data_IF_524178431360
#
_entry.id   IF_524178431360
#
_cell.length_a   1.000
_cell.length_b   1.000
_cell.length_c   1.000
_cell.angle_alpha   90.00
_cell.angle_beta   90.00
_cell.angle_gamma   90.00
#
_symmetry.space_group_name_H-M   'P 1'
#
loop_
_entity.id
_entity.type
_entity.pdbx_description
1 polymer ?
#
# COMPACT_ATOMS: atom_id res chain seq x y z
N UNK A 1 -38.37 65.02 18.87
CA UNK A 1 -39.00 63.77 20.04
C UNK A 1 -39.65 62.84 18.78
N UNK A 2 -38.86 61.19 19.20
CA UNK A 2 -39.42 60.09 18.57
C UNK A 2 -39.24 60.01 16.61
N UNK A 3 -38.86 59.18 16.54
CA UNK A 3 -39.05 57.87 15.69
C UNK A 3 -39.95 57.03 15.30
N UNK A 4 -40.13 56.33 14.05
CA UNK A 4 -39.90 54.90 14.11
C UNK A 4 -39.23 54.60 13.15
N UNK A 5 -38.11 53.55 13.16
CA UNK A 5 -37.65 52.93 11.71
C UNK A 5 -38.69 51.47 11.06
N UNK A 6 -38.30 51.24 9.64
CA UNK A 6 -38.54 50.14 9.23
C UNK A 6 -37.21 49.94 8.11
N UNK A 7 -36.70 49.36 8.46
CA UNK A 7 -35.28 48.88 7.65
C UNK A 7 -35.57 47.59 7.08
N UNK A 8 -35.88 47.11 5.33
CA UNK A 8 -36.25 46.20 4.96
C UNK A 8 -34.89 46.05 4.52
N UNK A 9 -34.69 43.96 5.04
CA UNK A 9 -33.73 43.28 4.99
C UNK A 9 -33.18 42.58 3.83
N UNK A 10 -32.13 42.81 3.51
CA UNK A 10 -30.89 42.41 2.59
C UNK A 10 -31.54 40.77 2.85
N UNK A 11 -31.07 40.46 1.30
CA UNK A 11 -31.25 39.13 1.05
C UNK A 11 -29.94 38.69 0.05
N UNK A 12 -28.61 39.04 0.06
CA UNK A 12 -27.83 38.63 -0.81
C UNK A 12 -27.43 37.23 -0.61
N UNK A 13 -27.91 36.80 -1.78
CA UNK A 13 -27.77 35.20 -2.03
C UNK A 13 -26.02 35.09 -2.39
N UNK A 14 -25.59 34.80 -0.90
CA UNK A 14 -24.49 34.60 -0.74
C UNK A 14 -24.40 32.65 -1.35
N UNK A 15 -24.58 32.66 -2.03
CA UNK A 15 -23.73 31.30 -2.93
C UNK A 15 -22.38 30.90 -2.44
N UNK A 16 -22.44 29.87 -1.43
CA UNK A 16 -20.90 29.37 -0.98
C UNK A 16 -20.96 28.28 -1.73
N UNK A 17 -19.83 28.21 -2.79
CA UNK A 17 -19.90 27.05 -3.69
C UNK A 17 -18.59 26.37 -2.54
N UNK A 18 -19.20 25.79 -1.68
CA UNK A 18 -18.55 24.60 -1.42
C UNK A 18 -18.26 24.14 -2.08
N UNK A 19 -16.81 23.95 -2.87
CA UNK A 19 -16.05 23.16 -3.47
C UNK A 19 -15.58 21.91 -2.51
N UNK A 20 -16.62 20.82 -2.42
CA UNK A 20 -16.16 19.73 -1.80
C UNK A 20 -14.99 19.08 -2.66
N UNK A 21 -14.07 19.25 -2.52
CA UNK A 21 -12.64 18.50 -2.33
C UNK A 21 -12.63 17.00 -2.31
N UNK A 22 -13.42 16.28 -2.76
CA UNK A 22 -13.11 14.97 -2.65
C UNK A 22 -12.10 15.07 -3.56
N UNK A 23 -10.78 15.34 -2.84
CA UNK A 23 -9.40 14.79 -3.70
C UNK A 23 -9.29 13.43 -4.39
N UNK A 24 -9.09 12.92 -5.17
CA UNK A 24 -9.19 11.55 -5.81
C UNK A 24 -7.46 11.38 -5.74
N UNK A 25 -7.05 10.11 -5.52
CA UNK A 25 -5.45 10.45 -5.90
C UNK A 25 -4.90 11.02 -7.14
N UNK A 26 -3.55 11.58 -6.44
CA UNK A 26 -3.05 12.20 -7.52
C UNK A 26 -2.84 11.46 -8.67
N UNK A 27 -4.16 11.81 -9.78
CA UNK A 27 -4.21 10.77 -11.02
C UNK A 27 -2.24 11.41 -12.47
N UNK A 28 -1.31 10.74 -12.05
CA UNK A 28 -0.33 10.27 -12.60
C UNK A 28 -0.49 9.79 -14.09
N UNK A 29 -0.24 10.66 -15.27
CA UNK A 29 -0.51 10.05 -16.81
C UNK A 29 0.92 9.75 -16.77
N UNK A 30 1.06 8.12 -17.19
CA UNK A 30 2.36 8.07 -17.84
C UNK A 30 2.63 8.58 -19.59
N UNK A 31 4.35 8.93 -18.92
CA UNK A 31 4.52 9.37 -19.99
C UNK A 31 4.58 11.31 -20.23
N UNK A 32 3.56 11.93 -19.64
CA UNK A 32 3.72 12.83 -18.78
C UNK A 32 4.27 13.49 -17.66
N UNK A 33 4.76 13.85 -18.00
CA UNK A 33 5.70 14.77 -17.08
C UNK A 33 6.08 16.53 -17.14
N UNK A 34 5.53 16.56 -15.51
CA UNK A 34 5.54 18.33 -15.07
C UNK A 34 6.56 18.93 -15.47
N UNK A 35 6.70 20.46 -16.52
CA UNK A 35 8.07 21.20 -16.90
C UNK A 35 8.87 21.32 -15.82
N UNK A 36 8.02 21.48 -14.58
CA UNK A 36 9.22 21.68 -13.26
C UNK A 36 9.53 20.11 -12.79
N UNK A 37 9.12 19.50 -13.05
CA UNK A 37 9.93 17.62 -12.31
C UNK A 37 11.03 17.49 -13.25
N UNK A 38 10.48 17.47 -14.82
CA UNK A 38 12.16 17.71 -15.97
C UNK A 38 13.50 18.71 -15.36
N UNK A 39 12.70 20.00 -15.15
CA UNK A 39 13.86 20.75 -15.12
C UNK A 39 14.55 20.73 -13.60
N UNK A 40 13.77 19.87 -12.47
CA UNK A 40 14.05 19.94 -11.60
C UNK A 40 16.08 19.19 -11.13
N UNK A 41 16.81 20.07 -10.20
CA UNK A 41 18.47 19.89 -10.42
C UNK A 41 18.36 19.46 -8.96
N UNK A 42 17.50 19.94 -7.76
CA UNK A 42 17.58 19.64 -6.43
C UNK A 42 16.31 19.62 -5.74
N UNK A 43 16.11 18.68 -4.55
CA UNK A 43 15.06 18.60 -4.14
C UNK A 43 14.99 19.25 -2.92
N UNK A 44 14.65 20.18 -2.66
CA UNK A 44 14.72 21.30 -1.64
C UNK A 44 14.32 21.15 -0.64
N UNK A 45 13.40 19.48 -0.24
CA UNK A 45 13.68 19.26 1.56
C UNK A 45 14.38 17.89 1.88
N UNK A 46 15.43 17.66 0.56
CA UNK A 46 16.64 16.83 1.20
C UNK A 46 17.81 17.19 0.09
N UNK A 47 18.28 18.32 0.21
CA UNK A 47 19.35 18.68 -1.05
C UNK A 47 20.50 18.28 -1.26
N UNK A 48 20.78 16.94 -0.43
CA UNK A 48 22.12 16.17 -0.28
C UNK A 48 21.18 14.59 -1.38
N UNK A 49 20.04 14.30 -1.42
CA UNK A 49 19.47 13.49 -1.83
C UNK A 49 20.09 13.78 -3.42
N UNK A 50 20.91 11.70 -3.83
CA UNK A 50 21.20 11.43 -4.92
C UNK A 50 19.90 11.40 -6.18
N UNK A 51 18.88 11.07 -5.29
CA UNK A 51 17.69 9.92 -6.04
C UNK A 51 16.22 10.60 -5.43
N UNK A 52 15.36 11.31 -5.81
CA UNK A 52 13.98 11.61 -5.23
C UNK A 52 12.98 10.83 -5.72
N UNK A 53 11.81 10.12 -5.15
CA UNK A 53 10.30 9.51 -5.50
C UNK A 53 9.70 10.77 -5.66
N UNK A 54 9.44 11.39 -6.64
CA UNK A 54 8.58 12.38 -7.18
C UNK A 54 7.04 12.49 -6.83
N UNK A 55 6.34 11.08 -7.24
CA UNK A 55 5.25 10.31 -6.77
C UNK A 55 5.45 8.76 -6.79
N UNK A 56 4.84 8.22 -5.88
CA UNK A 56 5.03 6.89 -5.55
C UNK A 56 3.13 7.04 -5.35
N UNK A 57 2.65 6.59 -6.61
CA UNK A 57 1.52 6.15 -6.59
C UNK A 57 0.61 4.70 -6.24
N UNK A 58 -0.36 4.35 -5.75
CA UNK A 58 -1.18 3.17 -5.28
C UNK A 58 -2.44 3.13 -5.66
N UNK A 59 -3.12 2.12 -6.57
CA UNK A 59 -4.51 2.27 -6.66
C UNK A 59 -4.45 0.23 -6.01
N UNK A 60 -5.27 0.23 -4.43
CA UNK A 60 -5.89 -1.49 -4.50
C UNK A 60 -7.34 -1.17 -4.92
N UNK A 61 -7.78 -2.43 -4.86
CA UNK A 61 -8.98 -3.11 -5.75
C UNK A 61 -9.20 -4.63 -5.34
N UNK A 62 -10.25 -4.83 -5.11
CA UNK A 62 -10.66 -6.03 -5.08
C UNK A 62 -11.58 -6.73 -6.09
N UNK A 63 -11.71 -8.08 -6.63
CA UNK A 63 -12.78 -8.75 -7.24
C UNK A 63 -13.14 -9.73 -6.30
N UNK A 64 -14.55 -9.68 -6.27
CA UNK A 64 -15.26 -10.69 -5.16
C UNK A 64 -16.33 -11.52 -5.93
N UNK A 65 -16.11 -11.66 -7.25
CA UNK A 65 -17.25 -12.38 -8.26
C UNK A 65 -17.04 -14.05 -8.10
N UNK A 66 -15.59 -14.31 -8.52
CA UNK A 66 -15.09 -15.81 -8.77
C UNK A 66 -14.32 -16.25 -7.87
N UNK A 67 -13.51 -15.88 -7.57
CA UNK A 67 -12.04 -15.78 -6.07
C UNK A 67 -12.13 -14.25 -5.63
N UNK A 68 -11.99 -14.08 -4.41
CA UNK A 68 -11.54 -12.84 -4.17
C UNK A 68 -10.17 -12.60 -4.12
N UNK A 69 -9.87 -11.54 -4.86
CA UNK A 69 -8.38 -11.39 -5.41
C UNK A 69 -8.23 -9.72 -5.35
N UNK A 70 -7.38 -9.51 -4.99
CA UNK A 70 -6.57 -8.08 -4.61
C UNK A 70 -5.87 -7.53 -5.95
N UNK A 71 -5.73 -6.63 -6.17
CA UNK A 71 -4.92 -6.06 -7.45
C UNK A 71 -4.53 -4.49 -7.05
N UNK A 72 -2.99 -4.47 -7.14
CA UNK A 72 -2.38 -3.57 -6.18
C UNK A 72 -1.70 -3.25 -7.99
N UNK A 73 -2.59 -1.68 -7.99
CA UNK A 73 -1.72 -1.28 -9.51
C UNK A 73 -0.91 -0.06 -9.22
N UNK A 74 0.85 0.30 -8.91
CA UNK A 74 1.38 0.92 -8.89
C UNK A 74 2.32 1.78 -10.08
N UNK A 75 2.28 3.15 -9.49
CA UNK A 75 3.20 4.29 -10.81
C UNK A 75 4.17 5.01 -9.74
N UNK A 76 5.44 4.98 -9.98
CA UNK A 76 6.38 4.86 -9.54
C UNK A 76 6.71 6.61 -10.87
N UNK A 77 7.94 7.65 -9.81
CA UNK A 77 8.55 8.14 -10.82
C UNK A 77 9.69 8.64 -9.50
N UNK A 78 10.99 8.69 -10.39
CA UNK A 78 12.16 8.73 -9.82
C UNK A 78 13.01 9.44 -10.60
N UNK A 79 13.31 10.74 -9.99
CA UNK A 79 14.71 11.78 -10.64
C UNK A 79 15.67 11.15 -10.02
N UNK A 80 16.79 11.07 -10.75
CA UNK A 80 18.21 11.24 -10.35
C UNK A 80 19.03 12.47 -10.59
N UNK A 81 19.18 12.80 -9.32
CA UNK A 81 19.60 14.05 -9.08
C UNK A 81 21.22 14.52 -8.98
N UNK A 82 22.02 13.31 -8.75
CA UNK A 82 23.64 13.04 -9.34
C UNK A 82 24.29 12.06 -9.95
N UNK A 83 25.24 11.83 -10.40
CA UNK A 83 26.09 10.76 -10.70
C UNK A 83 25.74 9.62 -10.12
N UNK A 84 26.15 9.42 -8.63
CA UNK A 84 25.76 8.21 -7.78
C UNK A 84 24.37 7.71 -7.90
N UNK A 85 22.97 8.57 -8.15
CA UNK A 85 21.78 7.96 -8.05
C UNK A 85 21.88 7.63 -9.32
N UNK A 86 22.46 7.27 -10.32
CA UNK A 86 22.91 6.68 -11.91
C UNK A 86 22.60 5.33 -11.32
N UNK A 87 23.26 4.79 -9.81
CA UNK A 87 23.61 3.23 -9.45
C UNK A 87 22.07 2.88 -9.17
N UNK A 88 21.00 3.93 -8.94
CA UNK A 88 19.30 2.95 -8.58
C UNK A 88 18.61 2.63 -9.85
N UNK A 89 19.70 2.52 -10.84
CA UNK A 89 19.06 2.27 -12.58
C UNK A 89 18.60 0.38 -12.28
N UNK A 90 18.22 -0.01 -11.39
CA UNK A 90 17.93 -1.52 -11.53
C UNK A 90 16.60 -1.38 -10.38
N UNK A 91 15.19 -1.61 -11.00
CA UNK A 91 14.39 -1.58 -9.79
C UNK A 91 14.05 -2.92 -9.86
N UNK A 92 13.54 -3.47 -8.43
CA UNK A 92 13.45 -4.94 -7.74
C UNK A 92 12.00 -5.04 -7.65
N UNK A 93 11.19 -5.65 -7.98
CA UNK A 93 9.82 -6.69 -7.25
C UNK A 93 9.67 -7.45 -6.94
N UNK A 94 10.12 -7.64 -5.61
CA UNK A 94 9.62 -9.26 -4.60
C UNK A 94 8.26 -9.55 -4.88
N UNK A 95 7.80 -10.43 -5.52
CA UNK A 95 6.53 -10.95 -5.60
C UNK A 95 6.64 -12.96 -4.45
N UNK A 96 5.44 -12.94 -4.41
CA UNK A 96 5.24 -14.50 -3.94
C UNK A 96 4.96 -15.88 -5.29
N UNK A 97 5.70 -16.45 -5.36
CA UNK A 97 6.36 -17.68 -6.07
C UNK A 97 5.61 -18.48 -5.89
N UNK A 98 4.45 -18.45 -5.83
CA UNK A 98 3.53 -20.11 -5.53
C UNK A 98 2.31 -18.95 -6.85
N UNK A 99 2.05 -20.84 -7.52
CA UNK A 99 1.17 -20.71 -8.36
C UNK A 99 -0.28 -20.39 -7.81
N UNK A 100 -0.40 -18.98 -9.07
CA UNK A 100 -1.88 -18.50 -8.74
C UNK A 100 -1.79 -17.72 -7.51
N UNK A 101 -1.09 -17.30 -6.41
CA UNK A 101 -0.81 -16.66 -5.51
C UNK A 101 -0.38 -15.50 -5.93
N UNK A 102 0.37 -14.90 -6.34
CA UNK A 102 0.95 -13.16 -7.00
C UNK A 102 1.36 -13.35 -8.17
N UNK A 103 1.05 -12.56 -8.79
CA UNK A 103 1.57 -12.48 -10.59
C UNK A 103 1.75 -10.29 -10.66
N UNK A 104 3.12 -10.63 -10.96
CA UNK A 104 3.13 -9.09 -11.94
C UNK A 104 2.85 -9.05 -13.00
N UNK A 105 1.91 -8.07 -13.75
CA UNK A 105 1.35 -7.95 -15.07
C UNK A 105 1.56 -6.73 -14.82
N UNK A 106 1.13 -6.15 -16.85
CA UNK A 106 1.34 -4.77 -16.81
C UNK A 106 2.28 -3.79 -16.74
N UNK A 107 3.61 -4.16 -16.51
CA UNK A 107 4.82 -3.53 -16.25
C UNK A 107 5.14 -2.86 -17.80
N UNK A 108 5.25 -1.27 -17.52
CA UNK A 108 5.75 -0.84 -18.17
C UNK A 108 6.67 0.19 -17.62
N UNK A 109 7.99 0.80 -18.48
CA UNK A 109 9.17 1.38 -17.89
C UNK A 109 9.68 2.51 -18.91
N UNK A 110 9.67 3.30 -18.30
CA UNK A 110 10.67 3.91 -19.27
C UNK A 110 11.96 5.29 -18.65
N UNK A 111 12.66 5.80 -19.09
CA UNK A 111 13.13 6.54 -18.64
C UNK A 111 12.89 8.04 -19.71
N UNK A 112 12.56 8.86 -18.64
CA UNK A 112 12.68 10.48 -18.73
C UNK A 112 14.03 11.59 -19.29
N UNK A 113 14.32 11.76 -20.49
CA UNK A 113 15.69 12.51 -20.34
C UNK A 113 15.81 13.94 -19.90
N UNK A 114 16.55 14.60 -19.24
CA UNK A 114 16.32 15.95 -19.27
C UNK A 114 15.79 17.01 -20.39
N UNK A 115 15.97 17.02 -21.66
CA UNK A 115 15.46 17.53 -22.87
C UNK A 115 14.06 16.74 -23.53
N UNK A 116 13.47 16.15 -22.44
CA UNK A 116 12.16 15.26 -22.73
C UNK A 116 12.08 14.16 -23.44
N UNK A 117 13.65 13.45 -23.83
CA UNK A 117 13.33 12.42 -24.89
C UNK A 117 13.27 11.18 -23.74
N UNK A 118 12.22 10.44 -24.91
CA UNK A 118 11.62 9.29 -23.56
C UNK A 118 12.37 7.70 -24.52
N UNK A 119 13.02 7.13 -23.84
CA UNK A 119 13.41 6.27 -23.92
C UNK A 119 12.90 4.60 -23.39
N UNK A 120 12.20 3.89 -23.92
CA UNK A 120 11.49 2.69 -23.53
C UNK A 120 12.02 1.98 -23.18
N UNK A 121 11.81 1.17 -21.83
CA UNK A 121 12.80 -0.05 -20.81
C UNK A 121 11.92 -1.36 -21.99
N UNK A 122 13.06 -1.85 -22.83
CA UNK A 122 12.57 -3.04 -23.97
C UNK A 122 12.29 -4.27 -22.97
N UNK A 123 11.94 -5.57 -23.46
CA UNK A 123 11.07 -6.25 -22.45
C UNK A 123 12.03 -7.19 -22.33
N UNK A 124 13.49 -7.12 -23.32
CA UNK A 124 15.14 -7.59 -22.65
C UNK A 124 15.63 -7.21 -21.20
N UNK A 125 15.84 -6.27 -21.16
CA UNK A 125 15.97 -5.44 -19.79
C UNK A 125 15.30 -5.81 -18.42
N UNK A 126 14.16 -6.66 -18.92
CA UNK A 126 13.43 -6.96 -17.41
C UNK A 126 13.50 -8.41 -17.54
N UNK A 127 13.95 -8.90 -16.31
CA UNK A 127 14.08 -10.10 -16.05
C UNK A 127 13.06 -10.59 -15.22
N UNK A 128 12.32 -11.80 -14.91
CA UNK A 128 11.77 -12.47 -13.73
C UNK A 128 12.64 -13.94 -13.89
N UNK A 129 13.14 -14.25 -12.14
CA UNK A 129 13.87 -15.07 -12.16
C UNK A 129 13.29 -15.54 -10.75
N UNK A 130 14.25 -16.58 -10.03
CA UNK A 130 13.88 -17.25 -8.87
C UNK A 130 14.50 -16.54 -7.99
N UNK A 131 14.19 -16.05 -6.71
CA UNK A 131 14.97 -15.07 -5.38
C UNK A 131 14.97 -16.67 -4.37
N UNK A 132 14.08 -17.09 -4.38
CA UNK A 132 14.03 -18.24 -2.93
C UNK A 132 12.88 -19.53 -3.74
N UNK A 133 12.91 -20.32 -2.65
CA UNK A 133 12.01 -20.96 -3.15
C UNK A 133 10.40 -20.34 -2.83
N UNK A 134 10.33 -19.62 -1.89
CA UNK A 134 8.50 -18.81 -2.29
C UNK A 134 8.45 -17.73 -2.69
N UNK A 135 9.84 -17.24 -3.32
CA UNK A 135 9.72 -15.86 -3.99
C UNK A 135 10.41 -15.56 -4.97
N UNK A 136 9.83 -14.82 -6.29
CA UNK A 136 10.42 -14.35 -7.41
C UNK A 136 10.85 -13.26 -7.83
N UNK A 137 11.60 -12.64 -8.28
CA UNK A 137 11.96 -11.02 -7.71
C UNK A 137 11.76 -10.87 -9.91
N UNK A 138 11.04 -9.33 -10.37
CA UNK A 138 11.30 -8.51 -11.13
C UNK A 138 12.20 -7.82 -11.26
N UNK A 139 13.33 -7.77 -12.30
CA UNK A 139 14.23 -7.06 -12.28
C UNK A 139 14.17 -6.07 -13.24
N UNK A 140 14.18 -4.63 -13.49
CA UNK A 140 13.78 -4.06 -14.34
C UNK A 140 14.89 -3.17 -14.22
N UNK A 141 15.87 -3.38 -15.62
CA UNK A 141 16.74 -2.21 -15.82
C UNK A 141 16.73 -0.82 -16.82
N UNK A 142 16.95 0.12 -15.92
CA UNK A 142 16.72 1.20 -17.06
C UNK A 142 18.03 1.76 -17.62
N UNK A 143 17.74 1.42 -19.29
CA UNK A 143 19.11 1.59 -19.91
C UNK A 143 19.19 3.52 -20.24
N UNK A 144 20.60 3.52 -20.20
CA UNK A 144 20.46 5.27 -20.34
C UNK A 144 20.42 6.60 -19.43
N UNK A 145 20.44 6.25 -18.50
CA UNK A 145 20.33 6.84 -16.61
C UNK A 145 21.47 7.99 -17.25
N UNK A 146 20.98 8.97 -16.89
CA UNK A 146 22.05 10.16 -16.65
C UNK A 146 21.21 11.28 -15.57
N UNK A 147 22.48 12.37 -15.10
CA UNK A 147 21.61 13.26 -14.57
C UNK A 147 20.83 14.15 -14.76
N UNK A 148 19.58 14.22 -13.91
CA UNK A 148 18.27 15.06 -14.11
C UNK A 148 17.59 13.37 -14.73
N UNK A 149 18.04 12.42 -14.96
CA UNK A 149 17.05 11.57 -16.13
C UNK A 149 15.67 11.62 -14.67
N UNK A 150 14.28 10.94 -15.43
CA UNK A 150 13.42 10.32 -14.55
C UNK A 150 13.27 9.01 -15.01
N UNK A 151 13.55 7.95 -14.14
CA UNK A 151 12.96 6.49 -13.85
C UNK A 151 11.48 6.31 -14.11
N UNK A 152 10.26 6.23 -14.96
CA UNK A 152 8.77 6.17 -14.40
C UNK A 152 8.46 4.69 -14.92
N UNK A 153 7.87 4.00 -13.85
CA UNK A 153 7.28 2.47 -13.39
C UNK A 153 6.37 2.59 -13.42
N UNK A 154 5.11 1.47 -14.27
CA UNK A 154 4.05 1.54 -13.73
C UNK A 154 3.95 -0.34 -14.14
N UNK A 155 3.47 -0.70 -13.14
CA UNK A 155 2.66 -2.08 -13.18
C UNK A 155 1.50 -2.67 -12.05
N UNK A 156 1.45 -3.72 -12.21
CA UNK A 156 0.11 -4.24 -11.55
C UNK A 156 0.16 -5.63 -11.05
N UNK A 157 0.22 -5.83 -9.37
CA UNK A 157 0.32 -6.99 -8.51
C UNK A 157 -1.17 -7.51 -8.96
N UNK A 158 -1.60 -9.02 -8.94
CA UNK A 158 -2.57 -9.80 -9.19
C UNK A 158 -2.17 -10.88 -8.64
N UNK A 159 -3.37 -10.72 -7.63
CA UNK A 159 -3.07 -11.94 -6.17
C UNK A 159 -3.09 -11.47 -5.18
N UNK A 160 -2.39 -12.58 -4.36
CA UNK A 160 -1.93 -12.31 -2.93
C UNK A 160 -3.17 -12.61 -1.43
N UNK A 161 -2.93 -12.30 -0.43
CA UNK A 161 -3.73 -12.62 0.49
C UNK A 161 -5.28 -11.24 0.58
N UNK A 162 -6.58 -11.61 0.29
CA UNK A 162 -7.02 -10.78 0.57
C UNK A 162 -7.41 -10.46 2.21
N UNK A 163 -7.13 -11.55 2.77
CA UNK A 163 -7.22 -11.01 4.48
C UNK A 163 -5.98 -10.44 4.45
N UNK A 164 -4.70 -10.05 4.49
CA UNK A 164 -3.82 -9.50 4.72
C UNK A 164 -3.40 -8.89 3.72
N UNK A 165 -3.67 -7.80 2.27
CA UNK A 165 -3.47 -7.50 1.42
C UNK A 165 -1.75 -6.85 1.49
N UNK A 166 -1.36 -6.77 0.42
CA UNK A 166 0.11 -6.45 0.53
C UNK A 166 0.36 -4.86 1.07
N UNK A 167 1.37 -4.82 1.88
CA UNK A 167 1.15 -3.69 2.75
C UNK A 167 1.88 -2.41 1.62
N UNK A 168 1.50 -1.19 2.15
CA UNK A 168 1.89 -0.31 1.31
C UNK A 168 2.98 0.76 2.01
N UNK A 169 4.10 0.96 1.45
CA UNK A 169 5.08 1.67 1.99
C UNK A 169 5.28 3.10 1.33
N UNK A 170 4.86 4.01 2.43
CA UNK A 170 4.85 5.19 2.13
C UNK A 170 6.32 6.26 1.69
N UNK A 171 7.25 5.79 2.70
CA UNK A 171 8.84 5.60 2.91
C UNK A 171 9.09 5.05 2.00
N UNK A 172 11.06 5.01 1.42
CA UNK A 172 11.87 4.43 0.98
C UNK A 172 13.09 4.83 1.71
N UNK A 173 14.31 4.32 1.28
CA UNK A 173 15.80 4.94 1.28
C UNK A 173 16.15 6.03 0.47
N UNK A 174 15.13 6.23 -0.58
CA UNK A 174 14.91 7.85 -0.91
C UNK A 174 13.82 8.64 -0.22
N UNK A 175 14.26 9.92 -0.05
CA UNK A 175 13.12 10.98 -0.10
C UNK A 175 11.89 10.97 -1.50
N UNK A 176 10.76 11.20 -0.59
CA UNK A 176 9.40 10.85 -1.19
C UNK A 176 8.77 11.99 -1.36
N UNK A 177 8.67 12.58 -2.59
CA UNK A 177 7.47 14.01 -2.22
C UNK A 177 6.33 13.48 -2.21
N UNK A 178 5.92 12.86 -3.09
CA UNK A 178 4.45 12.10 -2.71
C UNK A 178 4.48 10.42 -2.58
N UNK A 179 3.92 10.07 -1.59
CA UNK A 179 3.25 8.81 -1.64
C UNK A 179 1.64 8.66 -1.18
N UNK A 180 1.30 8.01 -2.12
CA UNK A 180 -0.66 7.65 -2.01
C UNK A 180 -0.95 6.20 -2.23
N UNK A 181 -1.78 6.22 -1.08
CA UNK A 181 -2.32 4.75 -1.87
C UNK A 181 -4.21 4.79 -1.49
N UNK A 182 -4.86 4.53 -2.80
CA UNK A 182 -6.39 4.56 -2.99
C UNK A 182 -6.51 3.24 -2.66
N UNK A 183 -7.47 3.01 -1.57
CA UNK A 183 -7.86 1.57 -1.28
C UNK A 183 -9.55 1.67 -1.75
N UNK A 184 -9.79 1.09 -2.89
CA UNK A 184 -11.11 0.84 -3.29
C UNK A 184 -11.44 -0.95 -2.93
N UNK A 185 -12.01 -1.15 -1.57
CA UNK A 185 -12.44 -2.20 -1.58
C UNK A 185 -14.06 -1.84 -1.41
N UNK A 186 -14.82 -2.87 -1.95
CA UNK A 186 -16.54 -3.04 -2.39
C UNK A 186 -16.54 -3.16 -0.91
N UNK A 187 -17.85 -2.54 -0.49
CA UNK A 187 -18.70 -2.68 0.79
C UNK A 187 -18.94 -4.35 1.54
N UNK A 188 -18.84 -5.07 0.21
CA UNK A 188 -18.69 -6.57 0.81
C UNK A 188 -17.47 -7.01 1.64
N UNK A 189 -16.46 -6.12 1.78
CA UNK A 189 -15.34 -6.65 2.41
C UNK A 189 -14.44 -5.06 3.55
N UNK A 190 -15.01 -5.44 4.58
CA UNK A 190 -14.77 -4.27 5.58
C UNK A 190 -12.91 -4.64 5.96
N UNK A 191 -12.17 -3.48 5.79
CA UNK A 191 -10.86 -3.67 6.62
C UNK A 191 -10.69 -3.12 7.63
N UNK A 192 -9.68 -3.28 8.40
CA UNK A 192 -9.09 -2.21 9.23
C UNK A 192 -7.79 -1.73 8.38
N UNK A 193 -7.71 -0.33 8.91
CA UNK A 193 -6.22 0.35 8.59
C UNK A 193 -4.86 0.76 9.73
N UNK A 194 -4.03 0.09 9.84
CA UNK A 194 -3.18 0.38 11.02
C UNK A 194 -1.99 1.15 10.12
N UNK A 195 -1.73 2.12 10.11
CA UNK A 195 -0.53 3.12 10.20
C UNK A 195 0.72 2.58 11.23
N UNK A 196 1.90 2.34 10.75
CA UNK A 196 2.93 2.18 11.30
C UNK A 196 3.92 3.13 10.94
N UNK A 197 5.16 3.65 11.13
CA UNK A 197 5.81 4.52 11.58
C UNK A 197 5.62 5.86 11.91
N UNK A 198 7.07 6.50 12.04
CA UNK A 198 6.82 7.84 12.37
C UNK A 198 6.10 9.38 11.85
N UNK A 199 6.11 8.90 10.45
CA UNK A 199 5.49 10.21 9.64
C UNK A 199 3.80 10.21 9.33
N UNK A 200 3.40 11.50 9.45
CA UNK A 200 2.15 11.98 9.88
C UNK A 200 1.76 11.81 8.07
N UNK A 201 0.49 10.19 8.24
CA UNK A 201 -0.17 10.07 6.80
C UNK A 201 -1.42 10.44 7.12
N UNK A 202 -1.87 11.38 6.00
CA UNK A 202 -3.08 11.49 6.21
C UNK A 202 -4.32 10.51 5.53
N UNK A 203 -5.72 10.51 5.49
CA UNK A 203 -6.60 9.98 5.27
C UNK A 203 -7.53 11.08 4.71
N UNK A 204 -7.66 10.44 3.45
CA UNK A 204 -9.28 11.29 3.07
C UNK A 204 -10.39 10.83 2.33
N UNK A 205 -11.25 9.83 3.04
CA UNK A 205 -11.83 8.69 1.87
C UNK A 205 -10.87 8.11 1.92
N UNK A 206 -11.52 7.39 0.88
CA UNK A 206 -10.17 6.04 0.65
C UNK A 206 -8.66 6.42 0.12
N UNK A 207 -8.27 7.75 -0.22
CA UNK A 207 -6.93 7.56 -0.12
C UNK A 207 -6.26 8.03 1.26
N UNK A 208 -5.00 7.07 1.30
CA UNK A 208 -3.93 7.36 2.38
C UNK A 208 -2.99 7.62 1.82
N UNK A 209 -2.29 9.01 2.18
CA UNK A 209 -0.98 9.92 1.57
C UNK A 209 -0.30 11.09 2.30
N UNK A 210 0.88 10.80 2.25
CA UNK A 210 2.21 11.74 2.34
C UNK A 210 3.17 12.28 1.54
N UNK A 211 3.35 13.35 1.98
CA UNK A 211 4.10 14.59 1.45
C UNK A 211 5.03 14.75 1.74
N UNK A 212 6.43 15.19 1.04
CA UNK A 212 7.79 15.78 1.59
C UNK A 212 8.64 14.62 2.51
N UNK A 213 8.02 13.03 2.57
CA UNK A 213 8.24 11.99 3.46
C UNK A 213 9.84 11.83 3.10
N UNK A 214 10.86 11.95 4.31
CA UNK A 214 11.92 11.61 4.59
C UNK A 214 12.72 10.50 4.24
N UNK A 215 13.98 10.42 3.21
CA UNK A 215 14.80 9.00 3.63
C UNK A 215 14.95 8.49 4.54
N UNK A 216 14.74 7.39 4.80
CA UNK A 216 15.08 6.20 5.95
C UNK A 216 16.51 6.01 5.38
N UNK A 217 17.96 6.56 6.05
CA UNK A 217 19.04 5.88 5.90
C UNK A 217 19.57 5.01 6.15
N UNK A 218 20.40 3.41 5.77
CA UNK A 218 20.61 2.41 6.97
C UNK A 218 21.93 3.46 7.72
N UNK A 219 21.30 3.05 8.93
CA UNK A 219 22.55 3.52 10.10
C UNK A 219 23.04 2.12 10.73
N UNK A 220 24.35 2.21 11.18
CA UNK A 220 24.77 1.04 12.13
C UNK A 220 24.18 0.25 12.92
N UNK A 221 24.16 -1.13 12.60
CA UNK A 221 23.25 -2.17 13.75
C UNK A 221 21.81 -2.05 13.11
N UNK A 222 21.27 -1.17 12.36
CA UNK A 222 19.53 -1.66 11.91
C UNK A 222 20.16 -2.91 11.27
N UNK A 223 19.21 -3.59 11.55
CA UNK A 223 19.00 -4.62 11.17
C UNK A 223 18.31 -5.09 9.89
N UNK A 224 17.06 -4.05 9.46
CA UNK A 224 16.25 -4.22 8.71
C UNK A 224 15.79 -2.96 7.88
N UNK A 225 16.02 -1.95 7.18
CA UNK A 225 15.90 -0.62 7.13
C UNK A 225 14.42 -0.54 7.05
N UNK A 226 13.96 -1.51 6.45
CA UNK A 226 12.08 -1.49 5.86
C UNK A 226 11.43 -1.66 7.21
N UNK A 227 11.65 -2.03 8.31
CA UNK A 227 10.82 -1.79 9.24
C UNK A 227 10.53 -0.73 9.69
N UNK A 228 11.47 0.27 9.67
CA UNK A 228 10.98 1.58 10.20
C UNK A 228 10.21 2.59 9.33
N UNK A 229 9.96 1.82 7.78
CA UNK A 229 9.00 2.46 6.68
C UNK A 229 7.96 3.08 7.48
N UNK A 230 7.46 3.90 7.24
CA UNK A 230 6.07 4.83 7.48
C UNK A 230 5.35 3.98 6.64
N UNK A 231 4.28 2.75 7.01
CA UNK A 231 3.70 2.15 6.04
C UNK A 231 2.06 1.58 6.59
N UNK A 232 0.92 1.70 5.30
CA UNK A 232 -0.04 1.26 5.80
C UNK A 232 -0.36 -0.48 5.95
N UNK A 233 -0.52 -1.51 7.22
CA UNK A 233 -1.11 -2.55 6.90
C UNK A 233 -2.76 -2.58 6.98
N UNK A 234 -3.33 -2.99 6.14
CA UNK A 234 -4.73 -3.51 5.95
C UNK A 234 -5.21 -5.31 6.35
N UNK A 235 -5.74 -5.01 7.16
CA UNK A 235 -6.48 -6.41 7.67
C UNK A 235 -8.12 -6.49 7.73
N UNK A 236 -8.44 -7.27 6.82
CA UNK A 236 -10.02 -8.14 7.12
C UNK A 236 -10.50 -8.26 8.25
N UNK A 237 -11.53 -7.35 8.29
CA UNK A 237 -12.34 -7.73 9.93
C UNK A 237 -13.60 -8.41 9.32
N UNK A 238 -14.13 -8.20 8.82
CA UNK A 238 -15.60 -9.15 7.87
C UNK A 238 -15.71 -9.14 6.50
N UNK A 239 -16.45 -10.26 6.38
CA UNK A 239 -16.86 -10.39 5.01
C UNK A 239 -18.17 -10.52 5.17
N UNK A 240 -19.03 -10.27 3.83
CA UNK A 240 -20.27 -10.49 3.21
C UNK A 240 -20.21 -12.20 2.33
N UNK A 241 -20.92 -12.69 3.41
CA UNK A 241 -21.15 -14.16 2.59
C UNK A 241 -22.53 -14.04 1.34
N UNK A 242 -22.66 -15.01 0.61
CA UNK A 242 -23.48 -15.34 -0.12
C UNK A 242 -25.00 -15.41 0.09
N UNK A 243 -25.42 -15.46 1.67
CA UNK A 243 -26.38 -14.83 2.47
C UNK A 243 -26.99 -13.49 2.43
N UNK A 244 -25.88 -12.24 2.63
CA UNK A 244 -26.19 -11.10 2.95
C UNK A 244 -25.31 -10.74 4.15
N UNK A 245 -24.95 -12.07 4.82
CA UNK A 245 -24.89 -11.77 6.59
C UNK A 245 -22.81 -11.09 6.62
N UNK A 246 -22.74 -10.39 7.06
CA UNK A 246 -21.29 -10.19 7.39
C UNK A 246 -20.83 -11.14 8.52
N UNK A 247 -19.57 -11.98 8.11
CA UNK A 247 -19.12 -12.78 8.72
C UNK A 247 -17.35 -12.04 9.23
N UNK A 248 -17.61 -12.10 10.55
CA UNK A 248 -15.87 -11.81 11.12
C UNK A 248 -14.89 -12.65 10.61
N UNK A 249 -13.97 -12.16 10.57
CA UNK A 249 -12.88 -13.01 10.35
C UNK A 249 -11.70 -13.16 11.77
N UNK A 250 -11.27 -12.04 12.51
CA UNK A 250 -10.47 -11.77 13.84
C UNK A 250 -11.01 -10.81 14.49
N UNK A 251 -12.05 -11.23 14.91
CA UNK A 251 -12.43 -10.29 16.45
C UNK A 251 -11.68 -10.44 17.52
N UNK A 252 -11.27 -11.27 18.08
CA UNK A 252 -10.85 -11.78 19.44
C UNK A 252 -10.37 -13.04 19.08
N UNK A 253 -9.42 -13.17 19.93
CA UNK A 253 -8.23 -14.29 20.12
C UNK A 253 -9.44 -15.63 20.66
N UNK A 254 -10.42 -15.31 21.41
CA UNK A 254 -11.40 -16.73 21.72
C UNK A 254 -12.20 -16.77 20.42
N UNK A 255 -12.50 -16.02 19.54
CA UNK A 255 -13.13 -16.34 18.23
C UNK A 255 -12.02 -17.30 17.29
N UNK A 256 -10.79 -17.08 17.09
CA UNK A 256 -9.35 -17.45 16.63
C UNK A 256 -9.60 -18.72 16.86
N UNK A 257 -9.01 -19.24 18.20
CA UNK A 257 -9.00 -20.50 19.31
C UNK A 257 -10.59 -21.06 18.76
N UNK A 258 -11.80 -20.40 19.02
CA UNK A 258 -12.75 -21.31 18.70
C UNK A 258 -12.58 -22.02 16.93
N UNK A 259 -12.77 -21.48 16.13
CA UNK A 259 -12.19 -21.37 14.49
C UNK A 259 -11.33 -22.40 14.24
N UNK A 260 -10.39 -22.24 14.45
CA UNK A 260 -9.07 -23.26 14.66
C UNK A 260 -9.44 -24.94 15.33
N UNK A 261 -9.76 -24.63 16.28
CA UNK A 261 -10.25 -25.57 16.85
C UNK A 261 -11.17 -26.37 16.01
N UNK A 262 -12.12 -26.09 15.52
CA UNK A 262 -13.36 -26.58 14.85
C UNK A 262 -13.16 -27.16 13.40
N UNK A 263 -12.11 -26.29 12.80
CA UNK A 263 -11.24 -26.37 11.41
C UNK A 263 -11.41 -28.13 11.08
N UNK A 264 -11.98 -28.74 10.55
CA UNK A 264 -11.70 -29.78 9.90
C UNK A 264 -10.28 -30.21 9.01
N UNK A 265 -9.17 -29.30 8.74
CA UNK A 265 -7.89 -29.52 7.94
C UNK A 265 -7.36 -29.24 9.02
N UNK A 266 -7.41 -28.65 9.73
CA UNK A 266 -6.23 -28.01 11.03
C UNK A 266 -7.08 -28.53 12.47
N UNK A 267 -7.77 -27.95 13.35
CA UNK A 267 -8.15 -28.15 14.98
C UNK A 267 -9.26 -30.52 14.93
N UNK A 268 -9.68 -30.40 14.05
CA UNK A 268 -9.91 -31.90 14.10
C UNK A 268 -9.19 -32.96 13.61
N UNK A 269 -8.05 -32.62 12.60
CA UNK A 269 -6.88 -33.17 13.11
C UNK A 269 -6.05 -33.29 13.48
N UNK A 270 -5.64 -32.59 14.53
CA UNK A 270 -5.15 -32.42 15.83
C UNK A 270 -5.93 -33.11 16.61
N UNK A 271 -6.96 -33.08 17.04
CA UNK A 271 -8.00 -33.96 17.63
C UNK A 271 -8.62 -35.48 17.11
N UNK A 272 -8.03 -35.87 16.41
CA UNK A 272 -8.43 -37.15 15.54
C UNK A 272 -7.87 -38.19 16.92
N UNK A 273 -9.14 -38.97 16.98
CA UNK A 273 -10.02 -40.02 17.99
C UNK A 273 -8.70 -40.94 19.22
N UNK A 274 -7.18 -40.49 19.69
CA UNK A 274 -6.54 -40.81 20.16
C UNK A 274 -5.48 -40.64 20.81
N UNK A 275 -5.39 -38.87 20.34
CA UNK A 275 -3.98 -38.64 21.01
C UNK A 275 -4.39 -37.10 21.84
N UNK A 276 -4.74 -37.89 23.27
CA UNK A 276 -4.87 -36.19 24.44
C UNK A 276 -3.68 -35.53 24.38
N UNK A 277 -3.87 -34.45 23.79
CA UNK A 277 -3.10 -33.43 23.77
C UNK A 277 -3.37 -32.62 25.13
N UNK A 278 -2.25 -32.03 25.80
CA UNK A 278 -3.00 -31.59 27.05
C UNK A 278 -2.88 -29.72 26.72
N UNK A 279 -2.39 -29.61 25.98
CA UNK A 279 -2.47 -28.08 25.25
C UNK A 279 -3.99 -27.89 25.06
N UNK A 280 -4.29 -28.90 24.37
CA UNK A 280 -5.63 -28.58 24.04
C UNK A 280 -6.96 -29.18 24.31
N UNK A 281 -5.99 -29.74 25.43
CA UNK A 281 -7.52 -29.96 26.56
C UNK A 281 -7.99 -28.99 27.65
N UNK A 282 -6.56 -28.01 28.00
CA UNK A 282 -6.41 -26.77 28.17
C UNK A 282 -7.00 -25.45 27.65
N UNK A 283 -6.92 -25.71 26.64
CA UNK A 283 -7.87 -24.41 25.73
C UNK A 283 -9.03 -24.64 25.46
N UNK A 284 -9.56 -25.99 25.35
CA UNK A 284 -10.77 -26.55 25.47
C UNK A 284 -11.62 -25.86 26.57
N UNK A 285 -10.91 -26.25 28.34
CA UNK A 285 -11.18 -26.18 29.05
C UNK A 285 -11.61 -24.07 29.18
N UNK A 286 -10.56 -23.55 28.71
CA UNK A 286 -10.39 -22.37 28.57
C UNK A 286 -11.51 -21.49 27.88
N UNK A 287 -11.69 -21.75 26.58
CA UNK A 287 -12.94 -21.87 25.82
C UNK A 287 -14.23 -21.87 26.66
N UNK A 288 -14.34 -23.00 26.96
CA UNK A 288 -15.27 -23.65 27.84
C UNK A 288 -15.68 -22.38 28.92
N UNK A 289 -15.08 -22.06 29.48
CA UNK A 289 -15.15 -21.04 30.80
C UNK A 289 -15.03 -20.02 30.63
N UNK A 290 -15.18 -19.30 29.12
CA UNK A 290 -14.89 -18.02 28.31
C UNK A 290 -13.79 -16.65 28.85
N UNK A 291 -12.69 -17.67 29.44
CA UNK A 291 -11.78 -17.23 30.34
C UNK A 291 -10.24 -16.65 29.51
N UNK A 292 -10.11 -16.72 28.25
CA UNK A 292 -9.61 -16.07 27.35
C UNK A 292 -9.46 -14.66 27.86
N UNK A 293 -9.17 -13.74 28.70
CA UNK A 293 -9.51 -12.51 28.98
C UNK A 293 -8.12 -11.89 29.01
N UNK A 294 -7.18 -12.10 28.49
CA UNK A 294 -5.74 -11.68 28.40
C UNK A 294 -5.27 -11.17 27.39
N UNK A 295 -5.99 -11.34 26.31
CA UNK A 295 -5.46 -10.70 25.15
C UNK A 295 -6.80 -10.27 23.92
N UNK A 296 -7.22 -9.10 24.60
CA UNK A 296 -8.64 -8.19 24.07
C UNK A 296 -8.23 -8.24 22.53
N UNK A 297 -7.08 -8.20 21.89
CA UNK A 297 -7.07 -7.92 20.19
C UNK A 297 -6.32 -8.75 19.73
N UNK A 298 -6.77 -9.88 18.51
CA UNK A 298 -5.77 -10.24 17.84
C UNK A 298 -5.48 -8.98 16.91
N UNK A 299 -4.80 -8.23 17.46
CA UNK A 299 -4.10 -6.81 16.39
C UNK A 299 -2.96 -7.51 15.90
#
# INVERSE_FOLDING_TARGET
>A
MNAVRKSLKICCFLLLAVTVFGQNVKKIIFGKIPAEDLSMKVYDHDSTADVVILDHVGEMKFNIVNRTEAFLNVHTRKKILTEAGINSGVEIIRYIRIEGYEEIQSVKAQVIQPDGTIVKVEKSNIVDEKYSDYYGQLKIAFPGLQVGSIMELKYEIKGGSFYFPRVWHFQSIYPTRYAALEVDAPGELEYGATITGNENIKQEGKVYFGRNLPAIREEAYMTIPQDYFTKLNLQIKSYKNAYGKYVPVLENWNQVAYSLYNDSDFGKLMYGDNWGNPFWDDLKSKLNAGSLKDYDKAN
#
